data_IF_652634089049
#
_entry.id   IF_652634089049
#
_cell.length_a   1.000
_cell.length_b   1.000
_cell.length_c   1.000
_cell.angle_alpha   90.00
_cell.angle_beta   90.00
_cell.angle_gamma   90.00
#
_symmetry.space_group_name_H-M   'P 1'
#
loop_
_entity.id
_entity.type
_entity.pdbx_description
1 polymer ?
#
# COMPACT_ATOMS: atom_id res chain seq x y z
N UNK A 1 -28.95 -15.91 -20.42
CA UNK A 1 -28.23 -15.02 -20.29
C UNK A 1 -26.64 -15.79 -19.09
N UNK A 2 -25.36 -15.29 -19.36
CA UNK A 2 -23.97 -15.74 -19.06
C UNK A 2 -23.66 -14.55 -18.16
N UNK A 3 -23.60 -14.83 -17.13
CA UNK A 3 -22.56 -13.74 -16.35
C UNK A 3 -21.44 -13.70 -16.32
N UNK A 4 -20.76 -12.43 -16.75
CA UNK A 4 -19.82 -12.27 -17.25
C UNK A 4 -18.47 -11.74 -16.62
N UNK A 5 -18.32 -12.60 -15.51
CA UNK A 5 -17.51 -12.57 -14.52
C UNK A 5 -16.19 -13.54 -14.53
N UNK A 6 -16.43 -14.52 -15.56
CA UNK A 6 -15.69 -15.84 -15.71
C UNK A 6 -14.10 -15.59 -15.53
N UNK A 7 -13.32 -15.27 -13.92
CA UNK A 7 -12.21 -15.78 -13.77
C UNK A 7 -11.06 -15.67 -15.10
N UNK A 8 -10.70 -14.76 -15.77
CA UNK A 8 -9.49 -14.24 -16.30
C UNK A 8 -8.51 -14.75 -15.46
N UNK A 9 -7.59 -15.69 -15.41
CA UNK A 9 -7.08 -16.57 -14.29
C UNK A 9 -5.64 -15.34 -14.65
N UNK A 10 -5.88 -14.05 -13.34
CA UNK A 10 -4.80 -13.26 -13.70
C UNK A 10 -3.07 -13.73 -13.60
N UNK A 11 -2.44 -13.76 -14.75
CA UNK A 11 -1.24 -14.17 -14.47
C UNK A 11 -0.45 -12.97 -14.23
N UNK A 12 -0.03 -13.34 -12.77
CA UNK A 12 1.39 -12.72 -12.10
C UNK A 12 2.41 -12.47 -12.74
N UNK A 13 3.25 -11.21 -12.58
CA UNK A 13 4.94 -11.47 -13.21
C UNK A 13 5.80 -10.96 -11.53
N UNK A 14 6.81 -11.62 -11.20
CA UNK A 14 7.30 -11.14 -10.14
C UNK A 14 8.57 -9.66 -10.75
N UNK A 15 7.92 -8.93 -9.90
CA UNK A 15 8.59 -7.43 -10.23
C UNK A 15 10.03 -7.29 -8.84
N UNK A 16 11.08 -6.47 -9.59
CA UNK A 16 12.20 -6.26 -8.30
C UNK A 16 11.60 -5.69 -7.51
N UNK A 17 12.27 -6.62 -5.69
CA UNK A 17 12.34 -6.06 -4.46
C UNK A 17 11.39 -4.20 -4.24
N UNK A 18 10.63 -4.30 -3.85
CA UNK A 18 10.48 -2.68 -3.20
C UNK A 18 11.46 -2.99 -1.82
N UNK A 19 12.28 -2.26 -1.82
CA UNK A 19 12.97 -1.18 -0.78
C UNK A 19 12.66 -0.09 -0.27
N UNK A 20 12.03 0.01 0.62
CA UNK A 20 12.00 1.80 1.86
C UNK A 20 13.55 1.87 2.52
N UNK A 21 14.60 2.69 2.19
CA UNK A 21 15.54 2.70 2.95
C UNK A 21 15.45 2.78 4.21
N UNK A 22 16.30 2.02 4.78
CA UNK A 22 16.32 2.38 6.52
C UNK A 22 15.08 2.30 7.70
N UNK A 23 14.31 1.20 6.53
CA UNK A 23 13.61 0.78 7.14
C UNK A 23 13.42 -1.16 7.02
N UNK A 24 13.29 -1.61 8.27
CA UNK A 24 13.02 -2.98 8.20
C UNK A 24 12.09 -3.46 7.53
N UNK A 25 12.24 -4.33 6.30
CA UNK A 25 11.09 -5.40 5.94
C UNK A 25 10.01 -5.31 7.13
N UNK A 26 8.91 -4.53 7.32
CA UNK A 26 7.76 -4.63 7.96
C UNK A 26 6.93 -4.78 6.76
N UNK A 27 5.51 -5.76 7.75
CA UNK A 27 3.92 -6.08 6.66
C UNK A 27 3.60 -4.49 6.72
N UNK A 28 2.55 -4.51 5.84
CA UNK A 28 1.86 -2.89 6.11
C UNK A 28 1.00 -2.86 4.51
N UNK A 29 0.55 -2.11 4.50
CA UNK A 29 -0.42 -1.71 3.12
C UNK A 29 -0.45 -0.43 2.62
N UNK A 30 -0.18 -0.74 1.04
CA UNK A 30 -0.39 0.37 -0.12
C UNK A 30 -1.69 0.71 -0.40
N UNK A 31 -2.09 2.20 -0.56
CA UNK A 31 -2.96 2.91 -1.42
C UNK A 31 -2.26 4.30 -2.16
N UNK A 32 -3.40 4.06 -3.38
CA UNK A 32 -3.60 5.34 -4.10
C UNK A 32 -4.29 6.21 -4.03
N UNK A 33 -3.24 7.40 -4.02
CA UNK A 33 -3.78 8.99 -3.57
C UNK A 33 -3.41 9.52 -5.11
N UNK A 34 -4.71 10.10 -6.04
CA UNK A 34 -4.41 10.87 -6.93
C UNK A 34 -2.77 10.41 -7.87
N UNK A 35 -3.03 8.67 -7.86
CA UNK A 35 -1.86 8.63 -8.85
C UNK A 35 -0.45 8.39 -8.07
N UNK A 36 -0.51 8.71 -6.85
CA UNK A 36 0.62 8.35 -5.88
C UNK A 36 0.32 7.40 -5.49
N UNK A 37 1.72 6.32 -4.75
CA UNK A 37 1.51 5.53 -4.05
C UNK A 37 1.70 5.72 -2.81
N UNK A 38 1.08 5.32 -1.67
CA UNK A 38 1.55 5.55 -0.20
C UNK A 38 1.56 3.97 0.26
N UNK A 39 2.63 3.56 1.04
CA UNK A 39 3.30 2.41 1.52
C UNK A 39 2.45 2.72 3.30
N UNK A 40 2.01 2.42 3.97
CA UNK A 40 2.18 2.50 5.20
C UNK A 40 2.56 1.29 6.10
N UNK A 41 3.54 1.58 6.64
CA UNK A 41 4.22 0.50 7.60
C UNK A 41 4.31 0.52 8.89
N UNK A 42 4.92 -0.51 9.61
CA UNK A 42 4.74 -0.11 11.25
C UNK A 42 5.29 1.29 11.81
N UNK A 43 4.40 2.18 12.33
CA UNK A 43 4.96 3.44 12.52
C UNK A 43 6.12 4.14 12.03
N UNK A 44 5.36 4.04 10.42
CA UNK A 44 6.21 5.00 8.95
C UNK A 44 5.44 4.97 7.94
N UNK A 45 5.56 6.00 7.19
CA UNK A 45 5.01 5.91 6.12
C UNK A 45 6.06 6.51 4.55
N UNK A 46 6.03 5.92 4.09
CA UNK A 46 6.48 6.04 2.26
C UNK A 46 5.33 6.44 1.14
N UNK A 47 5.90 6.66 0.31
CA UNK A 47 5.85 6.91 -0.92
C UNK A 47 6.47 6.88 -2.12
N UNK A 48 5.64 5.94 -3.25
CA UNK A 48 6.04 5.99 -4.60
C UNK A 48 5.59 6.77 -5.60
N UNK A 49 5.87 6.71 -6.83
CA UNK A 49 4.81 7.42 -7.74
C UNK A 49 4.79 6.21 -8.84
N UNK A 50 5.30 5.12 -8.72
CA UNK A 50 5.65 3.85 -9.65
C UNK A 50 5.66 2.30 -9.29
N UNK A 51 5.43 2.47 -7.66
CA UNK A 51 6.17 1.34 -7.68
C UNK A 51 6.68 0.43 -7.37
N UNK A 52 8.14 1.34 -7.88
CA UNK A 52 9.32 0.35 -7.89
C UNK A 52 10.53 1.14 -7.29
N UNK A 53 10.08 2.29 -7.04
CA UNK A 53 11.18 3.33 -6.05
C UNK A 53 10.60 4.12 -4.86
N UNK A 54 10.79 3.62 -3.86
CA UNK A 54 10.19 4.29 -2.61
C UNK A 54 11.07 4.89 -1.74
N UNK A 55 10.42 6.11 -1.54
CA UNK A 55 10.86 7.59 -0.52
C UNK A 55 9.90 7.52 0.78
N UNK A 56 11.13 7.92 1.82
CA UNK A 56 10.40 7.92 3.02
C UNK A 56 9.96 9.17 3.37
N UNK A 57 8.76 9.04 3.75
CA UNK A 57 7.74 10.54 3.90
C UNK A 57 8.06 10.65 5.53
N UNK A 58 7.16 9.92 6.46
CA UNK A 58 7.48 10.16 7.98
C UNK A 58 8.01 9.01 8.51
N UNK A 59 8.76 9.07 9.52
CA UNK A 59 9.21 8.60 10.50
C UNK A 59 8.54 7.91 11.87
N UNK A 60 7.14 8.57 12.03
CA UNK A 60 6.75 8.41 13.21
C UNK A 60 4.94 8.30 12.70
N UNK A 61 5.30 7.43 11.86
CA UNK A 61 3.78 6.22 11.43
C UNK A 61 2.77 6.39 12.84
N UNK A 62 1.91 5.52 11.90
CA UNK A 62 0.85 4.76 13.32
C UNK A 62 1.01 3.50 13.52
N UNK A 63 1.14 2.90 14.50
CA UNK A 63 1.56 1.05 15.47
C UNK A 63 0.52 0.71 14.47
N UNK A 64 1.62 -0.60 14.32
CA UNK A 64 0.44 -2.00 14.04
C UNK A 64 0.45 -2.47 12.44
N UNK A 65 0.07 -3.20 11.49
CA UNK A 65 -0.55 -3.52 10.21
C UNK A 65 -1.64 -2.61 9.91
N UNK A 66 -1.97 -1.43 9.86
CA UNK A 66 -3.12 -0.79 9.23
C UNK A 66 -3.08 -0.53 7.59
N UNK A 67 -4.17 -1.23 7.99
CA UNK A 67 -5.09 -1.07 6.84
C UNK A 67 -5.54 0.49 6.85
N UNK A 68 -5.55 1.17 5.07
CA UNK A 68 -6.03 2.52 4.84
C UNK A 68 -6.99 3.42 4.05
N UNK A 69 -8.41 3.53 4.20
CA UNK A 69 -8.90 3.46 3.08
C UNK A 69 -9.76 4.97 2.97
N UNK A 70 -9.91 5.27 1.89
CA UNK A 70 -10.73 6.51 2.14
C UNK A 70 -12.07 6.26 1.88
N UNK A 71 -12.87 7.57 2.36
CA UNK A 71 -14.76 7.29 2.57
C UNK A 71 -14.95 8.42 2.28
N UNK A 72 -15.31 8.63 1.24
CA UNK A 72 -15.85 10.66 0.32
C UNK A 72 -14.26 11.16 0.30
N UNK A 73 -14.33 12.29 1.23
CA UNK A 73 -12.82 12.71 1.09
C UNK A 73 -11.92 13.06 2.63
N UNK A 74 -12.39 11.67 3.50
CA UNK A 74 -11.92 11.42 4.60
C UNK A 74 -10.68 10.36 4.19
N UNK A 75 -9.77 10.20 4.77
CA UNK A 75 -8.65 9.08 5.11
C UNK A 75 -8.85 8.62 6.74
N UNK A 76 -8.96 7.12 6.47
CA UNK A 76 -9.39 6.13 7.39
C UNK A 76 -8.00 4.99 7.76
N UNK A 77 -7.52 5.30 8.88
CA UNK A 77 -6.97 4.04 9.44
C UNK A 77 -7.87 2.39 9.61
N UNK A 78 -7.76 1.71 9.56
CA UNK A 78 -8.25 0.56 9.78
C UNK A 78 -7.31 -0.88 10.47
N UNK A 79 -7.45 -0.93 11.80
CA UNK A 79 -6.98 -1.88 12.56
C UNK A 79 -7.54 -2.58 12.40
N UNK A 80 -7.12 -4.30 12.28
CA UNK A 80 -7.43 -5.12 12.76
C UNK A 80 -7.15 -6.01 14.12
N UNK A 81 -8.39 -5.93 14.95
CA UNK A 81 -8.00 -6.33 16.32
C UNK A 81 -8.01 -7.99 16.17
#
# INVERSE_FOLDING_TARGET
MRNPLRQRSLKFKRSSDANVEGKRNFLGNVTNIDGKLYFYGANWVARSANGKQWKLLHEDGMPGDLGIAKLGDTWHGIEAH
#
